data_IF_553994436252
#
_entry.id   IF_553994436252
#
_cell.length_a   1.000
_cell.length_b   1.000
_cell.length_c   1.000
_cell.angle_alpha   90.00
_cell.angle_beta   90.00
_cell.angle_gamma   90.00
#
_symmetry.space_group_name_H-M   'P 1'
#
loop_
_entity.id
_entity.type
_entity.pdbx_description
1 polymer ?
#
# COMPACT_ATOMS: atom_id res chain seq x y z
N UNK A 1 -76.75 6.53 33.07
CA UNK A 1 -76.01 5.14 32.60
C UNK A 1 -75.15 5.36 32.55
N UNK A 2 -74.63 4.10 33.55
CA UNK A 2 -73.47 3.85 33.59
C UNK A 2 -72.83 2.59 33.16
N UNK A 3 -72.73 2.39 31.41
CA UNK A 3 -71.96 1.24 31.19
C UNK A 3 -71.22 0.64 32.50
N UNK A 4 -71.30 -0.51 33.14
CA UNK A 4 -70.42 -1.16 33.52
C UNK A 4 -69.99 -2.16 32.31
N UNK A 5 -68.45 -2.21 32.21
CA UNK A 5 -67.70 -2.64 31.35
C UNK A 5 -67.64 -3.91 31.94
N UNK A 6 -68.40 -4.96 30.75
CA UNK A 6 -68.23 -6.52 31.31
C UNK A 6 -67.23 -7.22 31.50
N UNK A 7 -66.54 -7.61 32.42
CA UNK A 7 -65.64 -8.44 32.56
C UNK A 7 -65.65 -9.82 31.35
N UNK A 8 -64.05 -9.57 31.25
CA UNK A 8 -63.40 -10.68 30.28
C UNK A 8 -63.91 -12.05 30.62
N UNK A 9 -65.30 -13.22 30.22
CA UNK A 9 -65.08 -14.54 30.66
C UNK A 9 -63.26 -15.38 30.43
N UNK A 10 -63.42 -16.03 31.30
CA UNK A 10 -62.30 -17.13 31.61
C UNK A 10 -62.09 -17.89 30.21
N UNK A 11 -63.20 -18.02 29.18
CA UNK A 11 -63.32 -18.77 28.23
C UNK A 11 -62.68 -18.03 27.37
N UNK A 12 -62.82 -16.76 27.16
CA UNK A 12 -62.50 -15.99 26.33
C UNK A 12 -60.97 -15.69 26.05
N UNK A 13 -60.69 -15.48 27.41
CA UNK A 13 -58.96 -15.20 28.15
C UNK A 13 -58.20 -16.24 27.14
N UNK A 14 -58.68 -17.40 27.29
CA UNK A 14 -58.34 -19.12 27.30
C UNK A 14 -58.01 -18.79 25.77
N UNK A 15 -58.94 -18.62 24.80
CA UNK A 15 -58.84 -18.13 23.48
C UNK A 15 -58.60 -17.30 23.03
N UNK A 16 -58.36 -16.06 23.26
CA UNK A 16 -57.18 -15.53 23.15
C UNK A 16 -56.15 -15.67 23.28
N UNK A 17 -55.87 -16.17 24.53
CA UNK A 17 -54.35 -16.78 24.71
C UNK A 17 -53.84 -17.84 23.72
N UNK A 18 -54.71 -18.78 23.27
CA UNK A 18 -54.79 -20.02 22.95
C UNK A 18 -54.10 -19.55 21.09
N UNK A 19 -55.12 -18.16 20.76
CA UNK A 19 -54.69 -17.95 19.15
C UNK A 19 -53.37 -17.17 19.46
N UNK A 20 -53.27 -16.25 20.14
CA UNK A 20 -51.95 -15.84 20.32
C UNK A 20 -50.63 -16.83 20.20
N UNK A 21 -50.64 -17.69 21.12
CA UNK A 21 -49.55 -18.79 21.07
C UNK A 21 -48.93 -19.50 20.11
N UNK A 22 -50.28 -19.68 18.62
CA UNK A 22 -50.48 -20.33 17.68
C UNK A 22 -50.04 -19.25 16.72
N UNK A 23 -50.50 -17.64 16.72
CA UNK A 23 -49.74 -16.80 15.56
C UNK A 23 -47.87 -16.56 16.18
N UNK A 24 -47.81 -16.68 17.52
CA UNK A 24 -46.12 -16.19 18.01
C UNK A 24 -45.47 -17.57 17.94
N UNK A 25 -46.32 -19.14 17.44
CA UNK A 25 -45.65 -20.06 16.80
C UNK A 25 -44.87 -20.02 15.71
N UNK A 26 -46.12 -19.69 14.87
CA UNK A 26 -45.86 -19.37 13.04
C UNK A 26 -44.68 -18.17 12.77
N UNK A 27 -44.81 -17.19 13.30
CA UNK A 27 -43.98 -16.09 13.30
C UNK A 27 -42.70 -15.94 13.50
N UNK A 28 -42.60 -16.72 14.55
CA UNK A 28 -41.17 -17.15 15.39
C UNK A 28 -39.99 -17.17 14.77
N UNK A 29 -40.10 -18.22 13.30
CA UNK A 29 -39.53 -18.78 12.72
C UNK A 29 -38.63 -17.30 11.39
N UNK A 30 -39.55 -16.89 11.37
CA UNK A 30 -39.41 -15.57 10.58
C UNK A 30 -38.81 -14.57 10.82
N UNK A 31 -39.08 -14.52 12.37
CA UNK A 31 -38.27 -13.51 12.93
C UNK A 31 -37.21 -13.90 12.81
N UNK A 32 -36.75 -15.20 13.20
CA UNK A 32 -35.05 -15.10 14.08
C UNK A 32 -34.22 -15.63 12.60
N UNK A 33 -34.54 -15.51 11.41
CA UNK A 33 -34.14 -15.38 9.91
C UNK A 33 -33.90 -13.83 9.76
N UNK A 34 -34.73 -13.25 9.96
CA UNK A 34 -34.55 -11.22 9.77
C UNK A 34 -33.54 -10.77 10.33
N UNK A 35 -33.86 -11.63 11.67
CA UNK A 35 -32.59 -10.80 12.76
C UNK A 35 -31.01 -11.78 12.32
N UNK A 36 -30.72 -12.74 12.13
CA UNK A 36 -29.74 -13.47 11.14
C UNK A 36 -29.31 -12.50 10.11
N UNK A 37 -30.62 -12.30 9.02
CA UNK A 37 -29.89 -11.59 8.06
C UNK A 37 -29.64 -10.02 8.32
N UNK A 38 -30.20 -9.54 8.86
CA UNK A 38 -29.64 -8.45 10.01
C UNK A 38 -27.96 -8.28 10.38
N UNK A 39 -27.82 -9.28 11.25
CA UNK A 39 -26.80 -9.54 11.91
C UNK A 39 -25.04 -9.66 10.92
N UNK A 40 -25.65 -10.34 9.39
CA UNK A 40 -24.73 -10.65 8.23
C UNK A 40 -25.00 -9.49 7.98
N UNK A 41 -25.77 -8.86 7.59
CA UNK A 41 -25.57 -6.98 6.75
C UNK A 41 -24.56 -6.61 7.75
N UNK A 42 -24.89 -6.21 8.64
CA UNK A 42 -23.65 -5.57 9.77
C UNK A 42 -22.60 -6.22 9.85
N UNK A 43 -22.28 -7.54 9.98
CA UNK A 43 -20.91 -7.30 9.44
C UNK A 43 -20.13 -7.49 8.07
N UNK A 44 -20.91 -7.45 7.14
CA UNK A 44 -20.54 -6.97 5.73
C UNK A 44 -20.22 -5.53 5.61
N UNK A 45 -21.22 -4.60 6.51
CA UNK A 45 -20.69 -3.67 6.57
C UNK A 45 -19.49 -3.19 7.12
N UNK A 46 -19.15 -3.57 8.56
CA UNK A 46 -17.74 -3.52 9.18
C UNK A 46 -16.95 -4.09 8.54
N UNK A 47 -16.53 -4.87 7.81
CA UNK A 47 -16.25 -5.54 6.89
C UNK A 47 -15.36 -4.67 5.89
N UNK A 48 -16.19 -3.94 5.31
CA UNK A 48 -16.59 -2.61 4.29
C UNK A 48 -15.52 -1.54 5.14
N UNK A 49 -15.67 -1.78 6.18
CA UNK A 49 -14.76 -0.12 6.88
C UNK A 49 -13.68 -0.56 7.19
N UNK A 50 -13.46 -1.65 7.74
CA UNK A 50 -11.84 -2.57 7.94
C UNK A 50 -11.07 -2.82 6.56
N UNK A 51 -11.89 -3.07 6.11
CA UNK A 51 -11.09 -2.97 4.39
C UNK A 51 -10.31 -1.50 4.01
N UNK A 52 -11.42 -0.19 4.38
CA UNK A 52 -11.19 0.99 4.13
C UNK A 52 -10.01 1.25 4.94
N UNK A 53 -10.20 0.84 6.40
CA UNK A 53 -8.79 1.17 7.30
C UNK A 53 -7.45 0.64 7.17
N UNK A 54 -7.86 -0.38 6.82
CA UNK A 54 -6.53 -1.20 6.08
C UNK A 54 -5.79 -0.59 4.99
N UNK A 55 -6.76 0.43 3.69
CA UNK A 55 -6.48 0.91 2.69
C UNK A 55 -5.43 2.79 3.32
N UNK A 56 -6.19 3.29 4.03
CA UNK A 56 -6.02 4.50 4.65
C UNK A 56 -4.56 4.23 5.38
N UNK A 57 -4.67 3.24 5.99
CA UNK A 57 -3.68 2.52 7.19
C UNK A 57 -2.07 2.69 6.10
N UNK A 58 -2.28 1.72 5.33
CA UNK A 58 -1.14 1.20 4.21
C UNK A 58 -0.53 2.48 3.23
N UNK A 59 -1.82 3.26 2.92
CA UNK A 59 -1.53 4.52 2.34
C UNK A 59 -0.87 5.70 2.83
N UNK A 60 -0.93 6.31 4.42
CA UNK A 60 -0.16 6.71 5.41
C UNK A 60 1.30 6.07 5.64
N UNK A 61 1.55 4.96 5.95
CA UNK A 61 2.58 3.60 6.90
C UNK A 61 3.08 3.47 5.98
N UNK A 62 2.63 3.04 4.54
CA UNK A 62 3.38 2.49 3.81
C UNK A 62 3.43 1.21 3.86
N UNK A 63 2.83 0.43 5.23
CA UNK A 63 3.03 -0.75 5.78
C UNK A 63 2.12 -1.26 6.41
N UNK A 64 1.08 -2.96 6.22
CA UNK A 64 0.34 -3.12 6.93
C UNK A 64 0.92 -3.19 8.66
N UNK A 65 -0.73 -3.15 9.34
CA UNK A 65 -0.56 -3.29 10.62
C UNK A 65 0.30 -4.47 11.15
N UNK A 66 0.84 -4.74 12.62
CA UNK A 66 1.12 -6.16 12.84
C UNK A 66 0.03 -6.85 13.28
N UNK A 67 0.49 -8.60 13.63
CA UNK A 67 -0.40 -8.92 13.81
C UNK A 67 -1.03 -9.04 15.59
N UNK A 68 -0.16 -8.47 16.48
CA UNK A 68 -0.07 -8.50 17.79
C UNK A 68 -1.30 -6.87 17.99
N UNK A 69 -1.38 -5.85 17.31
CA UNK A 69 -1.42 -5.00 17.38
C UNK A 69 -2.42 -3.98 16.33
N UNK A 70 -2.82 -4.83 15.42
CA UNK A 70 -3.87 -4.84 14.29
C UNK A 70 -4.88 -3.87 14.54
N UNK A 71 -5.81 -3.95 15.96
CA UNK A 71 -6.94 -3.64 16.35
C UNK A 71 -6.70 -2.24 16.49
N UNK A 72 -5.63 -1.54 17.57
CA UNK A 72 -5.04 -0.70 17.92
C UNK A 72 -4.80 0.43 16.62
N UNK A 73 -3.72 -0.20 16.16
CA UNK A 73 -3.34 0.59 14.63
C UNK A 73 -4.64 0.97 13.90
N UNK A 74 -5.72 -0.21 13.81
CA UNK A 74 -6.94 0.07 12.79
C UNK A 74 -7.51 1.40 13.27
N UNK A 75 -8.24 1.10 14.84
CA UNK A 75 -9.21 1.96 15.40
C UNK A 75 -9.01 3.34 14.88
N UNK A 76 -8.01 4.11 15.17
CA UNK A 76 -7.92 5.53 14.35
C UNK A 76 -8.66 5.70 12.83
N UNK A 77 -8.32 4.93 11.93
CA UNK A 77 -8.93 4.85 10.74
C UNK A 77 -10.43 4.20 10.62
N UNK A 78 -10.89 3.90 11.65
CA UNK A 78 -12.35 3.83 10.88
C UNK A 78 -13.34 4.23 12.19
N UNK A 79 -14.96 4.51 11.85
CA UNK A 79 -15.52 4.92 12.79
C UNK A 79 -15.91 3.54 14.22
N UNK A 80 -15.53 2.81 13.87
CA UNK A 80 -15.72 1.09 14.85
C UNK A 80 -14.65 1.06 16.08
N UNK A 81 -15.70 1.26 17.21
CA UNK A 81 -14.70 0.85 18.20
C UNK A 81 -14.23 0.39 18.43
N UNK A 82 -12.62 0.20 19.09
CA UNK A 82 -12.10 -1.07 19.59
C UNK A 82 -12.59 -2.25 19.35
N UNK A 83 -14.02 -2.69 20.49
CA UNK A 83 -14.49 -4.10 20.37
C UNK A 83 -14.73 -4.21 18.89
N UNK A 84 -15.20 -3.58 18.56
CA UNK A 84 -16.14 -3.37 16.87
C UNK A 84 -15.13 -4.03 16.17
N UNK A 85 -14.24 -3.77 16.13
CA UNK A 85 -12.56 -4.05 14.89
C UNK A 85 -12.32 -5.05 15.87
N UNK A 86 -12.59 -5.52 16.85
CA UNK A 86 -11.74 -6.73 17.78
C UNK A 86 -12.88 -8.22 17.22
N UNK A 87 -13.79 -7.90 17.72
CA UNK A 87 -14.93 -8.75 17.66
C UNK A 87 -16.21 -8.94 16.91
N UNK A 88 -16.66 -9.80 16.31
CA UNK A 88 -17.73 -9.58 14.84
C UNK A 88 -18.95 -9.15 15.80
N UNK A 89 -20.20 -8.82 14.89
CA UNK A 89 -21.66 -8.93 15.46
C UNK A 89 -22.18 -9.87 16.35
N UNK A 90 -21.29 -11.16 16.28
CA UNK A 90 -21.38 -12.16 17.10
C UNK A 90 -20.57 -12.62 18.46
N UNK A 91 -20.24 -11.27 18.67
CA UNK A 91 -18.84 -11.22 19.80
C UNK A 91 -17.53 -12.35 19.73
N UNK A 92 -17.40 -12.85 19.00
CA UNK A 92 -16.61 -13.98 18.31
C UNK A 92 -15.40 -12.70 17.68
N UNK A 93 -13.91 -13.23 18.34
CA UNK A 93 -12.47 -12.74 18.07
C UNK A 93 -12.28 -12.31 16.85
N UNK A 94 -11.78 -11.53 16.21
CA UNK A 94 -11.73 -11.40 14.15
C UNK A 94 -10.03 -12.14 14.17
N UNK A 95 -9.87 -12.82 13.17
CA UNK A 95 -8.38 -13.09 12.86
C UNK A 95 -7.94 -12.47 11.83
N UNK A 96 -6.78 -12.23 11.97
CA UNK A 96 -5.90 -11.38 11.63
C UNK A 96 -4.61 -11.74 10.90
N UNK A 97 -4.08 -12.09 9.69
CA UNK A 97 -2.78 -12.31 9.49
C UNK A 97 -2.47 -10.86 8.05
N UNK A 98 -1.28 -10.85 8.23
CA UNK A 98 -0.21 -10.09 6.98
C UNK A 98 0.98 -11.11 5.98
N UNK A 99 0.99 -11.26 5.44
CA UNK A 99 2.87 -11.23 4.66
C UNK A 99 2.89 -10.36 3.75
N UNK A 100 4.19 -10.26 3.83
CA UNK A 100 5.21 -9.50 2.46
C UNK A 100 5.71 -10.30 1.49
N UNK A 101 5.34 -10.28 0.36
CA UNK A 101 6.31 -10.52 -1.17
C UNK A 101 6.94 -9.17 -1.48
N UNK A 102 8.08 -9.61 -1.83
CA UNK A 102 9.09 -9.05 -3.08
C UNK A 102 8.72 -9.14 -4.01
N UNK A 103 8.34 -8.26 -5.20
CA UNK A 103 7.91 -8.13 -6.47
C UNK A 103 9.30 -7.33 -7.68
N UNK A 104 9.26 -8.22 -8.54
CA UNK A 104 10.27 -7.17 -9.15
C UNK A 104 9.24 -6.67 -10.23
N UNK A 105 10.06 -5.41 -10.53
CA UNK A 105 8.99 -4.84 -11.57
C UNK A 105 9.94 -3.35 -11.93
N UNK A 106 9.85 -3.28 -13.54
CA UNK A 106 10.84 -3.05 -14.74
C UNK A 106 12.12 -2.22 -13.73
N UNK A 107 12.87 -3.75 -13.80
CA UNK A 107 14.23 -3.17 -13.34
C UNK A 107 14.62 -2.44 -11.76
N UNK A 108 13.31 -2.94 -10.93
CA UNK A 108 13.55 -2.86 -9.21
C UNK A 108 12.87 -3.79 -8.62
N UNK A 109 13.19 -3.58 -7.20
CA UNK A 109 12.18 -5.06 -6.93
C UNK A 109 11.30 -3.87 -5.39
N UNK A 110 9.88 -4.10 -5.38
CA UNK A 110 9.31 -3.59 -4.25
C UNK A 110 8.41 -4.43 -3.21
N UNK A 111 8.54 -4.05 -2.29
CA UNK A 111 7.64 -5.24 -1.29
C UNK A 111 6.03 -5.26 -1.18
N UNK A 112 5.31 -5.98 -1.22
CA UNK A 112 3.80 -6.20 -1.57
C UNK A 112 3.08 -6.46 -0.59
N UNK A 113 2.07 -5.87 0.15
CA UNK A 113 1.88 -5.98 1.36
C UNK A 113 0.18 -6.49 1.06
N UNK A 114 0.39 -8.01 1.78
CA UNK A 114 -1.08 -8.50 2.04
C UNK A 114 -1.72 -8.66 3.32
N UNK A 115 -3.10 -9.01 3.54
CA UNK A 115 -3.56 -8.85 4.67
C UNK A 115 -5.23 -9.72 4.33
N UNK A 116 -5.55 -10.53 5.55
CA UNK A 116 -6.37 -10.96 5.65
C UNK A 116 -7.22 -10.65 6.71
N UNK A 117 -8.34 -10.36 6.97
CA UNK A 117 -8.98 -10.07 8.45
C UNK A 117 -10.27 -11.59 8.05
N UNK A 118 -10.45 -12.36 9.14
CA UNK A 118 -11.20 -13.22 9.54
C UNK A 118 -12.53 -13.00 10.08
N UNK A 119 -13.67 -13.10 10.35
CA UNK A 119 -15.06 -13.05 11.12
C UNK A 119 -14.98 -14.96 11.30
N UNK A 120 -15.39 -15.19 12.27
CA UNK A 120 -16.14 -16.70 12.74
C UNK A 120 -17.25 -16.58 12.78
N UNK A 121 -17.82 -15.91 12.32
CA UNK A 121 -19.50 -16.01 12.11
C UNK A 121 -20.39 -16.69 13.10
N UNK A 122 -21.74 -16.86 13.27
CA UNK A 122 -22.71 -17.47 13.91
C UNK A 122 -22.26 -18.52 14.77
N UNK A 123 -21.74 -19.43 13.81
CA UNK A 123 -21.13 -20.64 14.77
C UNK A 123 -19.96 -20.93 15.49
N UNK A 124 -19.19 -19.89 15.16
CA UNK A 124 -17.93 -19.29 16.19
C UNK A 124 -17.15 -20.56 15.79
N UNK A 125 -16.95 -21.53 14.27
CA UNK A 125 -16.43 -22.55 13.61
C UNK A 125 -15.30 -22.20 12.88
N UNK A 126 -14.10 -22.09 12.80
CA UNK A 126 -13.08 -21.66 12.11
C UNK A 126 -12.82 -22.48 11.15
N UNK A 127 -13.94 -23.52 11.19
CA UNK A 127 -14.15 -24.29 9.59
C UNK A 127 -12.58 -24.76 9.14
N UNK A 128 -11.73 -25.32 9.80
CA UNK A 128 -10.24 -25.62 9.39
C UNK A 128 -10.15 -24.44 8.29
N UNK A 129 -10.39 -23.44 8.56
CA UNK A 129 -9.73 -21.99 7.51
C UNK A 129 -8.40 -21.59 7.98
N UNK A 130 -7.28 -22.25 7.44
CA UNK A 130 -6.15 -21.63 7.70
C UNK A 130 -5.89 -20.23 6.77
N UNK A 131 -5.66 -19.08 7.54
CA UNK A 131 -5.07 -17.88 7.14
C UNK A 131 -4.15 -17.72 6.08
N UNK A 132 -4.21 -17.42 4.86
CA UNK A 132 -3.05 -17.55 3.72
C UNK A 132 -2.00 -16.17 4.44
N UNK A 133 -1.01 -17.60 4.53
CA UNK A 133 0.51 -16.91 4.61
C UNK A 133 1.59 -16.93 3.48
N UNK A 134 1.15 -17.17 2.20
CA UNK A 134 1.46 -17.09 1.11
C UNK A 134 0.58 -16.43 -0.11
N UNK A 135 1.24 -15.52 -1.34
CA UNK A 135 0.70 -15.64 -2.08
C UNK A 135 -0.11 -16.61 -2.75
N UNK A 136 0.11 -17.88 -3.24
CA UNK A 136 -0.73 -18.67 -3.95
C UNK A 136 -1.73 -18.97 -2.70
N UNK A 137 -1.64 -19.12 -1.73
CA UNK A 137 -2.74 -19.30 -0.54
C UNK A 137 -3.86 -18.34 -0.84
N UNK A 138 -3.21 -16.61 -0.84
CA UNK A 138 -3.99 -15.35 -0.79
C UNK A 138 -4.91 -15.60 -2.04
N UNK A 139 -4.32 -15.90 -3.07
CA UNK A 139 -5.19 -16.38 -4.11
C UNK A 139 -6.56 -17.26 -4.33
N UNK A 140 -6.01 -18.13 -4.03
CA UNK A 140 -6.93 -19.47 -3.72
C UNK A 140 -7.90 -19.40 -2.45
N UNK A 141 -7.71 -18.46 -1.38
CA UNK A 141 -8.75 -18.29 -0.52
C UNK A 141 -10.14 -17.84 -0.57
N UNK A 142 -10.54 -19.16 -0.68
CA UNK A 142 -12.10 -18.86 -0.53
C UNK A 142 -12.95 -18.88 0.67
N UNK A 143 -13.83 -18.30 0.96
CA UNK A 143 -14.48 -18.22 2.38
C UNK A 143 -16.13 -18.07 1.99
N UNK A 144 -16.40 -17.78 0.78
CA UNK A 144 -17.79 -17.87 0.31
C UNK A 144 -18.33 -19.42 0.75
N UNK A 145 -17.63 -20.63 0.52
CA UNK A 145 -17.90 -21.62 0.30
C UNK A 145 -16.75 -22.87 1.45
N UNK A 146 -17.46 -24.05 1.76
CA UNK A 146 -16.71 -25.12 2.12
C UNK A 146 -16.02 -25.71 1.51
N UNK A 147 -15.55 -27.02 2.06
CA UNK A 147 -14.75 -27.88 0.70
C UNK A 147 -16.02 -28.77 -0.36
N UNK A 148 -17.31 -28.63 0.29
CA UNK A 148 -18.25 -29.02 -0.10
C UNK A 148 -19.10 -28.61 -0.71
N UNK A 149 -18.36 -27.09 -1.21
CA UNK A 149 -19.40 -25.72 -1.70
C UNK A 149 -20.49 -25.11 -0.97
N UNK A 150 -21.06 -25.54 0.38
CA UNK A 150 -21.86 -25.37 0.73
C UNK A 150 -21.11 -23.83 1.46
N UNK A 151 -22.60 -22.72 1.56
CA UNK A 151 -22.12 -21.16 1.84
C UNK A 151 -21.74 -21.41 3.61
N UNK A 152 -20.90 -21.05 3.59
CA UNK A 152 -20.46 -20.91 4.73
C UNK A 152 -20.92 -18.95 5.58
N UNK A 153 -21.37 -19.29 6.76
CA UNK A 153 -21.90 -18.38 7.39
C UNK A 153 -20.35 -16.82 7.80
N UNK A 154 -19.32 -17.14 7.35
CA UNK A 154 -17.98 -16.36 7.90
C UNK A 154 -17.80 -15.82 6.78
N UNK A 155 -17.21 -14.57 7.34
CA UNK A 155 -16.39 -13.06 6.21
C UNK A 155 -15.67 -12.71 6.34
N UNK A 156 -14.76 -12.49 5.22
CA UNK A 156 -13.40 -12.45 4.78
C UNK A 156 -12.88 -11.03 4.41
N UNK A 157 -12.06 -10.38 4.21
CA UNK A 157 -11.76 -9.39 4.04
C UNK A 157 -10.37 -9.35 3.18
N UNK A 158 -10.22 -9.77 2.38
CA UNK A 158 -8.73 -9.80 1.66
C UNK A 158 -8.13 -8.53 0.82
N UNK A 159 -6.98 -7.98 1.18
CA UNK A 159 -6.61 -6.49 0.79
C UNK A 159 -4.95 -6.77 0.38
N UNK A 160 -4.69 -6.38 -0.78
CA UNK A 160 -3.28 -6.22 -1.41
C UNK A 160 -3.29 -4.46 -1.79
N UNK A 161 -1.92 -4.02 -1.24
CA UNK A 161 -1.52 -2.88 -2.17
C UNK A 161 -0.83 -2.91 -3.03
N UNK A 162 -0.69 -3.65 -3.49
CA UNK A 162 -0.27 -4.09 -4.98
C UNK A 162 -0.08 -3.22 -6.36
N UNK A 163 -1.75 -2.87 -6.41
CA UNK A 163 -2.38 -1.40 -7.70
C UNK A 163 -1.90 -0.26 -7.29
N UNK A 164 -1.85 0.07 -5.86
CA UNK A 164 -1.70 1.62 -5.56
C UNK A 164 0.36 1.67 -5.82
N UNK A 165 1.14 0.17 -5.30
CA UNK A 165 2.57 0.43 -5.56
C UNK A 165 2.69 0.33 -6.84
N UNK A 166 1.88 -0.05 -7.83
CA UNK A 166 2.47 -0.10 -9.28
C UNK A 166 2.20 1.40 -9.76
N UNK A 167 1.04 2.65 -9.67
CA UNK A 167 1.46 3.71 -9.51
C UNK A 167 2.49 4.50 -9.05
N UNK A 168 2.87 4.37 -7.99
CA UNK A 168 3.99 5.08 -7.43
C UNK A 168 5.13 4.49 -8.38
N UNK A 169 5.61 3.07 -8.34
CA UNK A 169 6.65 3.11 -9.62
C UNK A 169 6.92 3.57 -10.53
N UNK A 170 5.35 3.53 -11.77
CA UNK A 170 5.38 4.33 -12.74
C UNK A 170 5.30 5.61 -12.30
N UNK A 171 5.08 6.45 -10.83
CA UNK A 171 5.44 8.16 -10.98
C UNK A 171 6.68 8.12 -10.56
N UNK A 172 7.51 7.25 -10.07
CA UNK A 172 9.36 7.46 -9.91
C UNK A 172 9.76 7.40 -10.87
N UNK A 173 9.31 6.18 -12.47
CA UNK A 173 9.83 6.30 -13.82
C UNK A 173 9.62 7.76 -14.43
N UNK A 174 8.51 8.04 -14.09
CA UNK A 174 8.17 9.53 -15.32
C UNK A 174 8.85 10.63 -14.26
N UNK A 175 9.63 10.76 -12.92
CA UNK A 175 10.32 11.11 -12.07
C UNK A 175 11.56 11.40 -12.99
N UNK A 176 12.04 10.16 -13.31
CA UNK A 176 13.59 9.69 -13.62
C UNK A 176 13.58 10.30 -14.95
N UNK A 177 12.50 9.70 -15.86
CA UNK A 177 12.61 10.30 -17.24
C UNK A 177 12.39 12.10 -17.29
N UNK A 178 11.72 12.46 -16.26
CA UNK A 178 11.98 14.11 -16.29
C UNK A 178 13.12 14.80 -15.86
N UNK A 179 13.65 13.95 -15.00
CA UNK A 179 15.08 14.55 -14.39
C UNK A 179 16.03 14.47 -15.41
N UNK A 180 15.85 13.00 -16.11
CA UNK A 180 17.36 12.56 -17.48
C UNK A 180 17.13 13.73 -18.28
N UNK A 181 15.60 14.36 -18.57
CA UNK A 181 15.64 15.61 -19.94
C UNK A 181 16.44 16.58 -19.29
N UNK A 182 15.97 16.71 -18.50
CA UNK A 182 16.50 18.24 -17.63
C UNK A 182 18.42 18.12 -17.63
N UNK A 183 18.07 16.76 -17.53
CA UNK A 183 19.65 16.86 -16.82
C UNK A 183 20.77 16.94 -18.46
N UNK A 184 20.22 16.13 -19.72
CA UNK A 184 20.13 16.31 -21.27
C UNK A 184 20.34 17.79 -21.86
N UNK A 185 19.33 18.72 -21.41
CA UNK A 185 19.51 20.12 -21.66
C UNK A 185 19.91 21.04 -20.89
N UNK A 186 20.70 20.68 -19.73
CA UNK A 186 21.34 21.29 -19.05
C UNK A 186 22.67 20.94 -19.56
N UNK A 187 23.32 19.39 -19.62
CA UNK A 187 24.64 19.50 -20.72
C UNK A 187 24.61 20.13 -21.59
N UNK A 188 24.06 20.27 -22.68
CA UNK A 188 24.27 20.62 -23.96
C UNK A 188 24.12 21.86 -24.14
N UNK A 189 23.26 23.04 -22.93
CA UNK A 189 23.90 24.32 -22.65
C UNK A 189 25.15 24.58 -22.31
N UNK A 190 25.97 23.52 -21.38
CA UNK A 190 27.42 23.70 -20.91
C UNK A 190 28.19 22.88 -22.00
N UNK A 191 27.91 22.24 -22.95
CA UNK A 191 28.53 22.00 -24.13
C UNK A 191 28.46 22.99 -24.96
N UNK A 192 27.87 23.54 -25.58
CA UNK A 192 27.82 24.96 -26.42
C UNK A 192 28.68 25.51 -25.73
N UNK A 193 28.85 26.39 -24.75
CA UNK A 193 29.81 26.64 -24.31
C UNK A 193 31.27 26.64 -23.88
N UNK A 194 31.52 25.39 -23.34
CA UNK A 194 32.58 24.54 -23.47
C UNK A 194 32.96 24.64 -24.79
N UNK A 195 32.09 24.17 -25.91
CA UNK A 195 32.69 24.33 -27.60
C UNK A 195 33.49 25.68 -27.78
N UNK A 196 32.39 26.74 -27.58
CA UNK A 196 32.72 27.84 -27.83
C UNK A 196 34.03 28.64 -26.98
N UNK A 197 34.82 28.05 -25.93
CA UNK A 197 35.94 28.43 -25.06
C UNK A 197 37.09 27.03 -25.04
N UNK A 198 36.55 26.21 -25.36
CA UNK A 198 37.84 25.08 -25.58
C UNK A 198 37.34 24.14 -26.76
N UNK A 199 37.65 24.69 -27.94
CA UNK A 199 36.98 23.82 -29.48
C UNK A 199 38.19 21.83 -28.97
N UNK A 200 38.78 22.13 -29.32
CA UNK A 200 40.08 21.12 -29.74
C UNK A 200 40.29 20.09 -28.26
N UNK A 201 39.67 20.59 -27.26
CA UNK A 201 39.43 19.64 -26.29
C UNK A 201 37.88 19.13 -25.07
N UNK A 202 36.85 19.76 -26.05
CA UNK A 202 35.05 19.91 -25.46
C UNK A 202 35.26 18.43 -25.59
N UNK A 203 35.16 17.60 -26.47
CA UNK A 203 34.74 16.41 -26.42
C UNK A 203 35.15 15.36 -25.51
N UNK A 204 36.41 15.50 -24.61
CA UNK A 204 36.77 15.15 -23.10
C UNK A 204 36.81 15.40 -22.26
N UNK A 205 35.40 16.21 -21.86
CA UNK A 205 34.63 16.96 -20.86
C UNK A 205 33.40 16.44 -20.44
N UNK A 206 33.30 16.46 -19.37
CA UNK A 206 31.94 16.08 -18.40
C UNK A 206 31.19 17.28 -18.72
N UNK A 207 29.68 17.51 -19.50
CA UNK A 207 28.85 18.66 -19.11
C UNK A 207 27.89 18.44 -18.37
N UNK A 208 27.71 17.34 -17.63
CA UNK A 208 26.88 17.07 -16.42
C UNK A 208 27.00 17.66 -15.19
N UNK A 209 26.01 17.87 -14.06
CA UNK A 209 26.62 18.35 -12.92
C UNK A 209 27.60 17.29 -12.55
N UNK A 210 28.21 17.68 -11.21
CA UNK A 210 29.30 17.01 -11.23
C UNK A 210 28.49 16.69 -9.42
N UNK A 211 28.20 15.14 -9.18
CA UNK A 211 27.57 14.23 -8.09
C UNK A 211 28.01 14.97 -6.61
N UNK A 212 28.71 15.95 -6.73
CA UNK A 212 29.88 16.09 -5.63
C UNK A 212 30.13 15.41 -4.35
N UNK A 213 30.61 14.38 -5.48
CA UNK A 213 31.67 13.24 -4.98
C UNK A 213 33.47 14.06 -5.38
N UNK A 214 34.24 13.93 -4.60
CA UNK A 214 35.55 14.11 -4.97
C UNK A 214 36.45 13.08 -5.94
N UNK A 215 35.21 12.28 -6.63
CA UNK A 215 36.01 11.43 -7.92
C UNK A 215 36.14 12.05 -9.48
N UNK A 216 36.41 11.14 -10.22
CA UNK A 216 37.28 11.25 -11.06
C UNK A 216 36.47 11.55 -12.19
N UNK A 217 36.91 12.50 -13.16
CA UNK A 217 36.50 13.33 -14.40
C UNK A 217 37.17 14.72 -14.74
N UNK A 218 36.84 15.08 -15.77
CA UNK A 218 37.47 16.14 -15.94
C UNK A 218 36.19 16.81 -16.69
N UNK A 219 35.89 17.65 -15.45
CA UNK A 219 34.26 18.25 -15.40
C UNK A 219 34.70 20.11 -16.65
N UNK A 220 33.37 20.23 -17.95
CA UNK A 220 33.53 21.13 -18.42
C UNK A 220 33.66 22.75 -18.01
N UNK A 221 34.33 23.73 -18.61
CA UNK A 221 33.71 25.37 -17.47
C UNK A 221 32.68 25.19 -17.15
N UNK A 222 32.35 26.29 -15.99
CA UNK A 222 30.82 26.46 -15.58
C UNK A 222 30.14 25.35 -15.31
N UNK A 223 30.64 23.85 -15.33
CA UNK A 223 29.76 22.91 -14.47
C UNK A 223 29.90 22.77 -13.20
N UNK A 224 28.17 23.10 -12.72
CA UNK A 224 28.03 23.32 -10.78
C UNK A 224 28.11 22.13 -10.64
N UNK A 225 28.64 22.26 -9.00
CA UNK A 225 28.50 20.81 -8.46
C UNK A 225 27.13 20.84 -7.47
N UNK A 226 26.41 19.63 -7.32
CA UNK A 226 25.26 19.89 -6.62
C UNK A 226 25.64 19.89 -4.82
N UNK A 227 24.46 20.55 -4.15
CA UNK A 227 24.90 20.77 -2.85
C UNK A 227 25.00 19.60 -1.98
N UNK A 228 24.16 18.49 -2.05
CA UNK A 228 24.13 17.40 -1.00
C UNK A 228 24.98 15.76 -2.78
N UNK A 229 25.49 15.42 -1.70
CA UNK A 229 26.27 14.67 -2.71
C UNK A 229 25.68 13.47 -2.95
N UNK A 230 25.47 12.55 -4.45
CA UNK A 230 24.89 11.95 -4.99
C UNK A 230 23.52 12.07 -4.71
N UNK A 231 23.07 13.30 -3.94
CA UNK A 231 21.75 13.56 -4.00
C UNK A 231 20.68 13.97 -4.98
N UNK A 232 19.97 13.13 -5.86
CA UNK A 232 19.04 13.52 -7.07
C UNK A 232 18.31 14.94 -6.22
N UNK A 233 17.78 14.64 -4.59
CA UNK A 233 16.72 15.83 -5.00
C UNK A 233 17.19 17.38 -4.84
N UNK A 234 19.22 17.05 -4.60
CA UNK A 234 20.00 18.54 -4.73
C UNK A 234 19.99 18.60 -6.40
N UNK A 235 20.18 17.36 -6.96
CA UNK A 235 20.18 17.65 -8.40
C UNK A 235 18.67 18.11 -9.44
N UNK A 236 17.36 17.71 -8.79
CA UNK A 236 16.49 18.82 -9.16
C UNK A 236 16.54 19.63 -8.97
N UNK A 237 17.20 20.54 -7.81
CA UNK A 237 16.88 22.18 -7.68
C UNK A 237 18.23 22.55 -8.44
N UNK A 238 19.07 22.12 -8.50
CA UNK A 238 20.08 22.42 -10.08
C UNK A 238 19.49 22.55 -11.05
N UNK A 239 18.72 21.81 -11.43
CA UNK A 239 18.17 21.31 -12.91
C UNK A 239 16.75 22.40 -13.37
N UNK A 240 16.06 23.02 -11.76
CA UNK A 240 15.80 24.01 -11.81
C UNK A 240 13.93 23.41 -11.71
N UNK A 241 14.18 21.99 -11.47
CA UNK A 241 12.53 21.32 -10.94
C UNK A 241 12.60 21.05 -9.35
N UNK A 242 11.45 20.60 -9.40
CA UNK A 242 10.92 20.67 -7.79
C UNK A 242 11.73 19.48 -7.06
N UNK A 243 11.95 19.35 -5.34
CA UNK A 243 12.71 18.60 -4.78
C UNK A 243 12.30 17.04 -4.99
N UNK A 244 10.96 16.99 -4.76
CA UNK A 244 9.80 15.54 -4.95
C UNK A 244 10.21 14.81 -6.04
N UNK A 245 11.20 15.79 -7.42
CA UNK A 245 11.78 14.96 -8.88
C UNK A 245 12.59 14.12 -7.89
N UNK A 246 13.32 14.23 -7.05
CA UNK A 246 14.59 13.14 -6.63
C UNK A 246 14.18 12.56 -5.63
N UNK A 247 12.94 12.33 -5.35
CA UNK A 247 12.47 11.16 -4.38
C UNK A 247 11.83 9.69 -5.14
N UNK A 248 12.09 8.73 -4.48
CA UNK A 248 11.18 7.70 -5.12
C UNK A 248 9.93 7.59 -4.53
N UNK A 249 8.77 7.43 -5.33
CA UNK A 249 7.30 7.81 -4.56
C UNK A 249 6.58 6.60 -3.90
N UNK A 250 7.76 5.45 -3.88
CA UNK A 250 6.99 4.17 -3.27
C UNK A 250 7.52 4.45 -1.67
N UNK A 251 9.12 4.42 -1.09
CA UNK A 251 9.66 4.99 -0.29
C UNK A 251 9.85 6.47 0.39
N UNK A 252 9.38 7.44 -0.19
CA UNK A 252 9.68 8.71 -0.08
C UNK A 252 11.73 8.97 0.46
N UNK A 253 12.08 8.00 -0.24
CA UNK A 253 13.49 8.28 -0.13
C UNK A 253 13.78 9.08 -0.98
N UNK A 254 15.52 9.56 -0.89
CA UNK A 254 16.25 9.91 -2.62
C UNK A 254 16.43 8.97 -2.98
N UNK A 255 16.53 9.36 -4.32
CA UNK A 255 16.92 8.61 -5.38
C UNK A 255 18.17 9.30 -5.43
N UNK A 256 19.45 8.41 -6.51
CA UNK A 256 20.85 8.23 -6.47
C UNK A 256 21.30 8.72 -7.89
N UNK A 257 21.85 10.16 -7.53
CA UNK A 257 22.93 10.67 -9.16
C UNK A 257 24.18 10.41 -9.34
N UNK A 258 24.78 9.86 -9.90
CA UNK A 258 26.44 9.63 -10.06
C UNK A 258 26.55 10.24 -11.90
N UNK A 259 27.17 11.07 -11.92
CA UNK A 259 27.99 12.15 -12.98
C UNK A 259 28.85 10.95 -13.76
N UNK A 260 29.72 10.39 -12.81
CA UNK A 260 30.27 9.56 -13.90
C UNK A 260 30.38 8.64 -13.22
N UNK A 261 29.58 7.35 -13.34
CA UNK A 261 29.43 5.92 -12.75
C UNK A 261 30.57 5.02 -12.70
N UNK A 262 31.21 4.17 -12.40
CA UNK A 262 31.80 3.15 -12.34
C UNK A 262 31.23 1.94 -13.75
N UNK A 263 31.67 0.89 -14.32
CA UNK A 263 31.92 0.10 -15.22
C UNK A 263 30.42 -0.72 -14.98
N UNK A 264 30.04 -0.63 -14.05
CA UNK A 264 28.64 -1.59 -13.53
C UNK A 264 27.96 -1.23 -12.33
N UNK A 265 26.60 -1.94 -12.27
CA UNK A 265 25.95 -1.65 -10.91
C UNK A 265 26.89 -2.01 -9.58
N UNK A 266 27.07 -2.85 -9.84
CA UNK A 266 28.19 -3.67 -8.61
C UNK A 266 28.96 -2.91 -8.08
N UNK A 267 29.56 -1.95 -8.79
CA UNK A 267 31.09 -1.09 -8.98
C UNK A 267 30.30 0.22 -9.16
N UNK A 268 29.27 0.67 -8.54
CA UNK A 268 28.72 2.00 -9.42
C UNK A 268 29.52 3.21 -8.89
N UNK A 269 30.23 3.15 -7.99
CA UNK A 269 31.30 4.34 -7.32
C UNK A 269 32.29 4.01 -7.39
N UNK A 270 32.79 2.89 -7.81
CA UNK A 270 33.98 2.69 -7.78
C UNK A 270 34.64 2.12 -9.50
N UNK A 271 35.58 2.21 -10.12
CA UNK A 271 36.56 2.21 -11.30
C UNK A 271 36.04 2.37 -12.34
N UNK A 272 35.71 4.28 -11.83
CA UNK A 272 35.22 5.18 -12.82
C UNK A 272 36.60 5.36 -13.53
N UNK A 273 35.98 5.69 -14.62
CA UNK A 273 36.93 6.16 -15.71
C UNK A 273 37.73 7.91 -15.56
N UNK A 274 39.04 7.81 -15.60
CA UNK A 274 39.80 9.13 -15.63
C UNK A 274 40.43 9.97 -16.56
N UNK A 275 39.88 9.31 -17.64
CA UNK A 275 40.00 9.72 -19.28
C UNK A 275 38.57 8.96 -20.44
N UNK A 276 38.36 9.98 -21.04
CA UNK A 276 37.23 10.13 -22.03
C UNK A 276 37.45 8.82 -22.97
N UNK A 277 36.39 8.38 -23.60
CA UNK A 277 34.81 8.83 -23.44
C UNK A 277 34.62 8.23 -21.56
N UNK A 278 33.98 8.97 -21.06
CA UNK A 278 33.33 8.96 -20.17
C UNK A 278 32.01 8.06 -19.64
N UNK A 279 31.39 7.37 -18.77
CA UNK A 279 30.57 6.97 -18.43
C UNK A 279 29.27 8.03 -18.35
N UNK A 280 28.32 7.65 -19.56
CA UNK A 280 27.00 8.99 -18.87
C UNK A 280 26.73 8.50 -17.86
N UNK A 281 25.85 9.27 -16.89
CA UNK A 281 25.31 10.01 -15.57
C UNK A 281 24.35 8.81 -15.69
N UNK A 282 24.40 8.42 -14.48
CA UNK A 282 22.93 7.37 -13.72
C UNK A 282 22.63 8.19 -12.86
N UNK A 283 21.20 7.78 -12.85
CA UNK A 283 20.05 7.85 -11.87
C UNK A 283 19.44 6.90 -11.24
N UNK A 284 19.57 6.45 -10.30
CA UNK A 284 19.12 4.96 -9.34
C UNK A 284 18.21 4.95 -8.20
N UNK A 285 17.44 3.81 -7.89
CA UNK A 285 16.95 3.89 -7.23
C UNK A 285 17.19 3.10 -5.64
N UNK A 286 17.93 3.05 -5.03
CA UNK A 286 18.40 2.69 -3.54
C UNK A 286 17.92 2.75 -2.26
N UNK A 287 16.94 2.20 -1.56
CA UNK A 287 16.58 2.60 -0.43
C UNK A 287 17.48 2.47 1.24
N UNK A 288 18.45 1.75 -0.08
CA UNK A 288 19.61 1.10 1.30
C UNK A 288 20.07 2.34 1.60
N UNK A 289 20.70 2.85 1.28
CA UNK A 289 21.67 4.63 1.38
C UNK A 289 22.13 4.61 0.40
N UNK A 290 23.15 5.79 0.42
CA UNK A 290 23.63 6.47 -0.89
C UNK A 290 24.58 5.46 -1.37
N UNK A 291 24.87 4.76 -2.78
CA UNK A 291 25.38 3.32 -3.02
C UNK A 291 27.28 3.75 -3.07
N UNK A 292 27.43 5.85 -2.66
CA UNK A 292 28.47 5.73 -2.33
C UNK A 292 28.43 6.79 -0.88
#
# INVERSE_FOLDING_TARGET
MRHRLSGFTLSEVIVVVAVLAIVLTIATPDMNRLFAKQAEMNEQLRMKKLYKALDLFAKENKRLPNNGTWVDDLQPFTDLTLNEVRNDVWSKPRSYNKFEVSVAYMGGTYKVNYATIFSNGIDGITNGVTLPSSKSSFANFEYSKDALGKKLDNFAVKYTDQGNKVKLVESTLSRIEKLSIALAKYARVKQINGISSDPENSDKKIYFPNDGSGGVGNYGSGVEIINNRNDARSLAKKLGLPEYYGLNAVSDKPMWYISNPGPNSSSICSGRRNTAPYYPPVIMVDDSGNPC
#
